data_IF_101649637894
#
_entry.id   IF_101649637894
#
_cell.length_a   1.000
_cell.length_b   1.000
_cell.length_c   1.000
_cell.angle_alpha   90.00
_cell.angle_beta   90.00
_cell.angle_gamma   90.00
#
_symmetry.space_group_name_H-M   'P 1'
#
loop_
_entity.id
_entity.type
_entity.pdbx_description
1 polymer ?
#
# COMPACT_ATOMS: atom_id res chain seq x y z
N UNK A 1 14.28 10.28 -8.16
CA UNK A 1 12.77 9.28 -8.56
C UNK A 1 13.27 7.93 -7.75
N UNK A 2 15.00 7.62 -7.98
CA UNK A 2 15.35 6.65 -6.99
C UNK A 2 14.75 6.09 -5.59
N UNK A 3 14.55 7.23 -4.53
CA UNK A 3 13.82 6.95 -3.61
C UNK A 3 12.61 6.82 -3.87
N UNK A 4 11.47 7.68 -4.66
CA UNK A 4 10.23 6.59 -4.89
C UNK A 4 10.19 5.01 -5.19
N UNK A 5 11.24 4.83 -6.54
CA UNK A 5 11.50 3.45 -6.83
C UNK A 5 11.59 2.52 -5.25
N UNK A 6 12.78 2.62 -4.45
CA UNK A 6 12.55 1.81 -3.62
C UNK A 6 12.02 2.13 -2.66
N UNK A 7 10.79 2.95 -2.60
CA UNK A 7 9.53 2.59 -1.37
C UNK A 7 8.65 2.03 -1.82
N UNK A 8 8.31 1.92 -2.88
CA UNK A 8 6.99 0.99 -4.18
C UNK A 8 8.02 -0.10 -3.99
N UNK A 9 8.95 -0.32 -4.71
CA UNK A 9 9.87 -1.56 -4.30
C UNK A 9 9.09 -2.54 -2.86
N UNK A 10 9.58 -2.02 -2.24
CA UNK A 10 9.51 -2.14 -0.59
C UNK A 10 7.85 -2.41 -0.48
N UNK A 11 6.88 -1.66 -1.00
CA UNK A 11 5.41 -2.05 -0.86
C UNK A 11 5.11 -3.22 -1.63
N UNK A 12 5.90 -3.55 -2.97
CA UNK A 12 5.79 -4.72 -3.50
C UNK A 12 5.93 -5.69 -2.45
N UNK A 13 7.52 -5.92 -2.28
CA UNK A 13 8.18 -7.21 -1.63
C UNK A 13 7.13 -7.67 -0.04
N UNK A 14 6.41 -6.46 0.61
CA UNK A 14 5.80 -6.34 2.10
C UNK A 14 4.33 -7.12 1.11
N UNK A 15 3.89 -6.68 0.39
CA UNK A 15 2.45 -7.29 -0.55
C UNK A 15 2.63 -8.88 -1.12
N UNK A 16 3.59 -9.02 -1.63
CA UNK A 16 3.77 -10.47 -2.11
C UNK A 16 4.25 -11.38 -0.74
N UNK A 17 4.80 -10.97 0.35
CA UNK A 17 5.28 -11.51 1.11
C UNK A 17 3.53 -11.47 2.51
N UNK A 18 2.62 -10.81 2.70
CA UNK A 18 1.18 -10.91 3.01
C UNK A 18 0.86 -11.52 2.08
N UNK A 19 0.55 -12.14 0.63
CA UNK A 19 -0.23 -12.94 -0.25
C UNK A 19 0.30 -14.13 0.05
N UNK A 20 1.98 -14.24 0.35
CA UNK A 20 2.10 -15.53 0.65
C UNK A 20 2.07 -16.47 1.57
N UNK A 21 2.09 -15.43 2.88
CA UNK A 21 1.71 -16.06 4.36
C UNK A 21 -0.12 -15.88 4.31
N UNK A 22 -0.78 -15.52 3.26
CA UNK A 22 -2.25 -15.45 3.55
C UNK A 22 -2.93 -16.85 2.76
N UNK A 23 -2.19 -17.46 1.69
CA UNK A 23 -2.58 -18.89 1.31
C UNK A 23 -3.71 -18.76 0.51
N UNK A 24 -4.47 -20.08 0.51
CA UNK A 24 -6.13 -19.89 -0.13
C UNK A 24 -6.58 -19.74 0.55
N UNK A 25 -7.27 -18.37 1.31
CA UNK A 25 -7.93 -18.46 2.33
C UNK A 25 -9.40 -17.97 1.63
N UNK A 26 -9.98 -18.94 2.30
CA UNK A 26 -11.98 -19.45 1.75
C UNK A 26 -12.54 -18.40 2.64
N UNK A 27 -12.68 -17.68 3.31
CA UNK A 27 -13.34 -16.73 4.23
C UNK A 27 -13.39 -15.33 2.93
N UNK A 28 -14.41 -15.12 3.20
CA UNK A 28 -15.09 -13.75 2.46
C UNK A 28 -14.42 -12.17 2.33
N UNK A 29 -13.69 -12.36 3.87
CA UNK A 29 -13.15 -11.41 4.17
C UNK A 29 -11.64 -11.32 3.62
N UNK A 30 -11.17 -12.66 3.81
CA UNK A 30 -9.88 -13.25 3.13
C UNK A 30 -9.51 -13.15 1.70
N UNK A 31 -10.47 -13.62 1.06
CA UNK A 31 -10.79 -13.61 -0.13
C UNK A 31 -11.05 -12.04 -0.74
N UNK A 32 -11.27 -11.02 -0.16
CA UNK A 32 -11.77 -9.54 -0.61
C UNK A 32 -10.16 -9.10 -0.37
N UNK A 33 -9.57 -9.42 0.84
CA UNK A 33 -8.35 -8.76 1.24
C UNK A 33 -7.21 -9.14 0.21
N UNK A 34 -7.21 -10.39 -0.08
CA UNK A 34 -6.23 -11.23 -1.14
C UNK A 34 -6.48 -10.25 -2.55
N UNK A 35 -7.50 -10.18 -2.85
CA UNK A 35 -7.93 -9.49 -4.18
C UNK A 35 -7.57 -8.25 -4.18
N UNK A 36 -7.36 -7.24 -3.22
CA UNK A 36 -7.07 -5.95 -3.31
C UNK A 36 -5.69 -5.70 -3.37
N UNK A 37 -4.96 -6.73 -2.58
CA UNK A 37 -3.46 -7.24 -2.87
C UNK A 37 -3.04 -7.25 -3.98
N UNK A 38 -3.34 -8.16 -4.35
CA UNK A 38 -3.48 -8.87 -5.68
C UNK A 38 -3.36 -7.67 -7.32
N UNK A 39 -4.52 -6.74 -7.05
CA UNK A 39 -4.37 -5.38 -7.50
C UNK A 39 -3.26 -4.22 -7.26
N UNK A 40 -3.35 -4.13 -5.35
CA UNK A 40 -1.89 -3.47 -5.37
C UNK A 40 -1.00 -4.17 -5.67
N UNK A 41 -0.51 -4.83 -5.73
CA UNK A 41 0.86 -5.59 -6.46
C UNK A 41 1.25 -5.34 -7.92
N UNK A 42 0.24 -6.09 -8.82
CA UNK A 42 0.16 -5.38 -10.58
C UNK A 42 0.06 -4.27 -10.78
N UNK A 43 -0.67 -3.04 -9.93
CA UNK A 43 -0.24 -1.44 -9.90
C UNK A 43 1.82 -1.15 -9.59
N UNK A 44 1.69 -1.90 -8.25
CA UNK A 44 3.51 -1.79 -8.37
C UNK A 44 4.48 -2.13 -9.33
N UNK A 45 4.42 -3.19 -9.92
CA UNK A 45 4.83 -3.44 -11.29
C UNK A 45 4.71 -2.98 -11.99
N UNK A 46 3.98 -2.56 -12.62
CA UNK A 46 3.39 -1.55 -13.69
C UNK A 46 4.13 -0.20 -13.20
N UNK A 47 4.11 0.37 -12.20
CA UNK A 47 4.57 1.69 -11.60
C UNK A 47 6.20 1.66 -12.04
N UNK A 48 6.59 0.69 -11.20
CA UNK A 48 8.57 0.50 -10.82
C UNK A 48 9.09 0.48 -12.59
N UNK A 49 8.90 0.59 -13.26
CA UNK A 49 9.49 0.32 -14.54
C UNK A 49 9.26 2.48 -14.63
N UNK A 50 8.03 2.79 -14.71
CA UNK A 50 8.22 4.34 -14.71
C UNK A 50 9.19 4.77 -13.89
N UNK A 51 9.00 4.45 -12.70
CA UNK A 51 10.15 5.24 -11.76
C UNK A 51 11.29 4.88 -11.94
N UNK A 52 11.91 4.22 -12.62
CA UNK A 52 13.09 3.21 -13.24
C UNK A 52 13.86 4.07 -13.89
N UNK A 53 13.25 4.02 -15.33
CA UNK A 53 13.56 4.60 -16.62
C UNK A 53 13.34 6.37 -16.79
N UNK A 54 12.51 6.62 -15.84
CA UNK A 54 12.08 8.52 -16.30
C UNK A 54 12.69 9.06 -15.20
N UNK A 55 13.62 9.52 -15.10
CA UNK A 55 14.49 10.72 -14.15
C UNK A 55 13.97 12.06 -14.40
N UNK A 56 12.82 11.93 -15.35
CA UNK A 56 11.85 13.28 -15.36
C UNK A 56 10.78 13.22 -15.87
N UNK A 57 10.47 11.76 -15.41
CA UNK A 57 9.02 11.79 -15.60
C UNK A 57 7.57 12.96 -15.15
N UNK A 58 6.49 12.73 -15.78
CA UNK A 58 5.62 13.58 -15.39
C UNK A 58 4.76 12.41 -14.37
N UNK A 59 4.23 13.95 -13.50
CA UNK A 59 3.18 12.63 -12.52
C UNK A 59 2.40 11.65 -13.50
N UNK A 60 1.32 12.74 -14.27
CA UNK A 60 0.30 12.37 -15.41
C UNK A 60 0.82 10.90 -15.77
N UNK A 61 1.83 10.71 -16.21
CA UNK A 61 2.30 9.18 -16.70
C UNK A 61 2.14 7.98 -16.00
N UNK A 62 2.19 7.94 -14.94
CA UNK A 62 1.87 7.23 -13.86
C UNK A 62 0.99 7.21 -12.46
N UNK A 63 0.20 8.66 -12.28
CA UNK A 63 -0.61 8.96 -11.24
C UNK A 63 -2.02 7.82 -11.18
N UNK A 64 -2.41 7.22 -12.18
CA UNK A 64 -2.97 6.10 -12.41
C UNK A 64 -2.96 5.28 -10.87
N UNK A 65 -1.46 4.40 -11.56
CA UNK A 65 -1.32 3.25 -10.66
C UNK A 65 -1.23 3.58 -9.33
N UNK A 66 -0.24 5.31 -8.88
CA UNK A 66 -0.53 5.48 -7.74
C UNK A 66 -1.76 5.70 -6.87
N UNK A 67 -2.62 6.39 -7.31
CA UNK A 67 -3.67 6.19 -6.74
C UNK A 67 -4.30 5.33 -6.56
N UNK A 68 -4.14 4.20 -7.50
CA UNK A 68 -4.86 2.51 -7.20
C UNK A 68 -4.19 1.96 -5.58
N UNK A 69 -2.75 2.20 -5.41
CA UNK A 69 -1.96 1.70 -4.74
C UNK A 69 -2.62 2.12 -3.59
N UNK A 70 -2.68 3.47 -3.32
CA UNK A 70 -3.24 4.18 -2.21
C UNK A 70 -5.13 4.12 -1.60
N UNK A 71 -5.75 3.20 -2.69
CA UNK A 71 -6.58 3.16 -2.64
C UNK A 71 -7.07 1.75 -2.33
N UNK A 72 -6.20 0.98 -2.73
CA UNK A 72 -6.23 -0.38 -2.33
C UNK A 72 -5.55 -1.00 -1.06
N UNK A 73 -4.80 -0.35 -0.44
CA UNK A 73 -3.79 0.45 0.88
C UNK A 73 -5.20 0.56 2.14
N UNK A 74 -6.11 1.25 1.78
CA UNK A 74 -7.17 1.48 2.48
C UNK A 74 -8.05 0.78 2.63
N UNK A 75 -8.37 -0.05 1.60
CA UNK A 75 -9.62 -1.30 1.63
C UNK A 75 -8.63 -2.29 2.15
N UNK A 76 -7.74 -2.46 2.04
CA UNK A 76 -6.61 -3.93 2.81
C UNK A 76 -6.37 -3.61 4.01
N UNK A 77 -6.67 -2.12 4.64
CA UNK A 77 -6.03 -2.03 6.27
C UNK A 77 -7.82 -2.37 6.70
N UNK A 78 -8.66 -1.87 6.04
CA UNK A 78 -9.91 -2.07 6.93
C UNK A 78 -10.62 -3.27 7.18
N UNK A 79 -10.14 -4.22 5.50
CA UNK A 79 -10.54 -5.73 5.49
C UNK A 79 -9.82 -6.61 6.54
N UNK A 80 -8.20 -6.45 6.49
CA UNK A 80 -7.28 -7.07 7.14
C UNK A 80 -7.98 -6.80 8.31
N UNK A 81 -8.40 -5.72 9.20
CA UNK A 81 -8.90 -5.54 10.50
C UNK A 81 -10.20 -6.11 10.79
N UNK A 82 -11.00 -6.09 9.92
CA UNK A 82 -12.32 -7.00 9.82
C UNK A 82 -11.75 -8.38 10.05
N UNK A 83 -11.33 -9.13 9.01
CA UNK A 83 -10.67 -10.19 9.22
C UNK A 83 -10.39 -10.72 10.39
N UNK A 84 -8.96 -9.82 11.02
CA UNK A 84 -8.25 -10.54 11.88
C UNK A 84 -9.14 -10.41 13.37
N UNK A 85 -9.93 -9.80 13.36
CA UNK A 85 -11.11 -9.72 14.38
C UNK A 85 -12.23 -10.62 14.15
N UNK A 86 -12.78 -11.45 13.25
CA UNK A 86 -13.16 -12.61 12.91
C UNK A 86 -12.53 -13.77 13.14
N UNK A 87 -11.39 -13.92 12.46
CA UNK A 87 -10.15 -14.89 13.14
C UNK A 87 -10.50 -15.46 14.99
N UNK A 88 -9.97 -14.04 15.64
CA UNK A 88 -9.84 -13.96 16.70
C UNK A 88 -10.79 -14.03 17.73
N UNK A 89 -11.73 -14.04 17.00
CA UNK A 89 -13.40 -14.81 18.11
C UNK A 89 -13.23 -16.26 17.33
N UNK A 90 -12.73 -16.85 16.40
CA UNK A 90 -13.09 -17.98 16.57
C UNK A 90 -12.16 -19.21 16.79
N UNK A 91 -11.17 -18.57 16.75
CA UNK A 91 -10.19 -19.23 17.40
C UNK A 91 -8.68 -17.94 18.05
N UNK A 92 -8.41 -18.17 19.40
CA UNK A 92 -7.57 -17.08 20.14
C UNK A 92 -6.44 -17.50 19.77
N UNK A 93 -6.15 -18.64 19.54
CA UNK A 93 -4.58 -19.06 18.93
C UNK A 93 -3.87 -18.37 17.96
N UNK A 94 -4.95 -17.98 16.82
CA UNK A 94 -4.42 -17.56 15.77
C UNK A 94 -3.80 -16.20 15.90
N UNK A 95 -4.29 -15.86 16.96
CA UNK A 95 -3.24 -13.98 17.33
C UNK A 95 -1.50 -13.77 16.68
N UNK A 96 -1.12 -15.04 16.86
CA UNK A 96 0.25 -14.88 16.69
C UNK A 96 0.76 -14.78 15.10
N UNK A 97 -0.47 -15.36 14.13
CA UNK A 97 -0.03 -15.26 12.61
C UNK A 97 -0.74 -14.24 12.44
N UNK A 98 -1.70 -13.42 13.48
CA UNK A 98 -1.90 -12.47 12.57
C UNK A 98 -0.86 -11.32 12.89
N UNK A 99 -0.32 -11.34 13.95
CA UNK A 99 0.22 -10.34 14.71
C UNK A 99 1.63 -10.28 13.62
N UNK A 100 2.09 -11.22 12.70
CA UNK A 100 3.05 -11.49 12.23
C UNK A 100 2.77 -10.38 10.82
N UNK A 101 1.51 -11.06 10.18
CA UNK A 101 1.16 -10.21 9.26
C UNK A 101 0.70 -8.37 9.31
N UNK A 102 0.35 -8.16 10.51
CA UNK A 102 -0.08 -6.79 10.85
C UNK A 102 1.27 -6.19 10.73
N UNK A 103 2.52 -6.59 11.28
CA UNK A 103 3.92 -6.06 10.88
C UNK A 103 4.48 -5.67 9.64
N UNK A 104 4.05 -6.54 8.41
CA UNK A 104 4.23 -6.04 6.87
C UNK A 104 3.11 -5.26 6.62
N UNK A 105 1.51 -5.20 7.23
CA UNK A 105 1.00 -3.81 7.17
C UNK A 105 1.83 -2.46 7.57
N UNK A 106 2.17 -2.78 8.60
CA UNK A 106 2.74 -1.49 9.55
C UNK A 106 3.46 -0.45 8.27
N UNK A 107 4.71 -1.82 8.05
CA UNK A 107 5.81 -1.14 7.04
C UNK A 107 5.07 -1.01 5.44
N UNK A 108 4.31 -1.81 4.75
CA UNK A 108 3.45 -0.93 3.32
C UNK A 108 3.05 0.43 3.76
N UNK A 109 2.12 0.47 4.82
CA UNK A 109 1.76 1.83 4.85
C UNK A 109 2.60 3.09 5.35
N UNK A 110 3.96 2.64 6.25
CA UNK A 110 4.73 3.33 6.41
C UNK A 110 5.61 4.19 5.28
N UNK A 111 5.64 2.85 4.23
CA UNK A 111 6.65 3.02 2.95
C UNK A 111 5.87 4.07 2.04
N UNK A 112 4.48 4.21 2.15
CA UNK A 112 3.44 4.47 1.42
C UNK A 112 3.59 6.40 1.92
N UNK A 113 3.16 6.26 3.30
CA UNK A 113 3.38 7.71 4.15
C UNK A 113 4.82 8.24 3.41
N UNK A 114 5.85 7.34 3.29
CA UNK A 114 7.48 7.74 3.01
C UNK A 114 6.97 8.47 1.31
N UNK A 115 6.69 7.42 0.63
CA UNK A 115 6.19 7.86 -0.92
C UNK A 115 5.07 8.96 -0.88
N UNK A 116 4.36 9.50 -0.19
CA UNK A 116 3.46 10.30 -0.60
C UNK A 116 4.20 11.62 -0.64
N UNK A 117 4.90 11.80 0.82
CA UNK A 117 5.54 12.90 1.38
C UNK A 117 6.75 13.30 -0.89
N UNK A 118 7.44 12.29 -0.75
CA UNK A 118 8.64 11.95 -1.53
C UNK A 118 8.18 12.22 -2.93
N UNK A 119 6.53 12.30 -3.52
CA UNK A 119 5.70 12.28 -4.04
C UNK A 119 5.69 14.07 -4.29
N UNK A 120 5.19 14.42 -3.36
CA UNK A 120 5.57 16.09 -3.04
C UNK A 120 6.06 17.10 -2.90
N UNK A 121 7.79 16.32 -2.42
CA UNK A 121 8.42 16.89 -2.46
C UNK A 121 9.26 17.34 -4.44
N UNK A 122 8.58 15.79 -5.20
CA UNK A 122 9.16 16.11 -6.39
C UNK A 122 7.73 16.87 -7.18
N UNK A 123 6.88 17.01 -6.82
CA UNK A 123 5.85 17.21 -7.83
C UNK A 123 4.78 18.64 -7.20
N UNK A 124 5.09 18.73 -6.10
CA UNK A 124 4.39 19.86 -5.30
C UNK A 124 2.77 19.39 -4.69
N UNK A 125 2.52 19.79 -3.72
CA UNK A 125 0.99 19.48 -3.30
C UNK A 125 -0.02 19.78 -4.17
N UNK A 126 -0.18 20.96 -4.95
CA UNK A 126 -1.48 20.98 -5.90
C UNK A 126 -1.48 19.87 -6.44
N UNK A 127 -0.51 19.18 -7.14
CA UNK A 127 -0.66 17.71 -8.17
C UNK A 127 -0.89 16.51 -7.06
N UNK A 128 0.00 16.76 -5.79
CA UNK A 128 -0.27 15.24 -5.68
C UNK A 128 -1.96 15.05 -4.96
N UNK A 129 -2.21 15.84 -4.26
CA UNK A 129 -3.76 16.20 -3.43
C UNK A 129 -4.73 15.38 -3.95
N UNK A 130 -4.73 15.28 -4.98
CA UNK A 130 -5.63 14.82 -6.25
C UNK A 130 -5.19 13.10 -6.31
N UNK A 131 -4.45 12.78 -6.44
CA UNK A 131 -3.62 11.40 -6.36
C UNK A 131 -3.35 10.80 -5.15
N UNK A 132 -2.86 11.31 -3.74
CA UNK A 132 -2.62 10.64 -2.84
C UNK A 132 -3.89 10.92 -1.84
N UNK A 133 -4.24 10.27 -1.29
CA UNK A 133 -5.33 10.17 -0.13
C UNK A 133 -4.95 11.38 1.03
N UNK A 134 -5.64 12.12 1.45
CA UNK A 134 -5.26 13.12 2.45
C UNK A 134 -4.54 12.52 3.89
N UNK A 135 -5.07 11.22 4.41
CA UNK A 135 -4.11 10.82 5.50
C UNK A 135 -3.15 10.36 5.56
N UNK A 136 -2.33 10.24 4.02
CA UNK A 136 -0.97 9.50 3.67
C UNK A 136 -0.43 11.23 3.78
N UNK A 137 -1.09 12.38 3.12
CA UNK A 137 -0.51 13.39 3.00
C UNK A 137 0.07 13.79 4.43
N UNK A 138 1.49 14.80 4.89
CA UNK A 138 2.20 15.28 5.35
C UNK A 138 1.11 16.82 5.81
N UNK A 139 0.73 16.46 6.69
CA UNK A 139 -0.55 17.47 7.64
C UNK A 139 0.68 19.04 7.69
N UNK A 140 -0.10 19.69 6.97
CA UNK A 140 0.42 21.03 6.80
C UNK A 140 1.14 21.54 8.28
N UNK A 141 2.09 22.18 8.50
CA UNK A 141 2.16 22.97 9.82
C UNK A 141 1.29 24.14 9.93
N UNK A 142 0.63 23.63 11.20
CA UNK A 142 0.03 24.70 11.66
C UNK A 142 1.00 26.07 11.86
N UNK A 143 0.97 27.16 11.28
CA UNK A 143 1.73 28.14 11.72
C UNK A 143 1.16 29.17 12.57
#
# INVERSE_FOLDING_TARGET
MEALHNLFFSVKEDTETILNKTGDAENSLAVLFRTVLLEQLQMCELLLPHLKEQSRGELKDFKKYVSIIYHDDSIADSTFRAWSRAVKWQDESAGPSLNELDVFFQRVKKNLKSAAKELEDIFGEEKVKYVVPAFYLPKPLQG
#
